data_IF_168313149081
#
_entry.id   IF_168313149081
#
_cell.length_a   1.000
_cell.length_b   1.000
_cell.length_c   1.000
_cell.angle_alpha   90.00
_cell.angle_beta   90.00
_cell.angle_gamma   90.00
#
_symmetry.space_group_name_H-M   'P 1'
#
loop_
_entity.id
_entity.type
_entity.pdbx_description
1 polymer ?
#
# COMPACT_ATOMS: atom_id res chain seq x y z
N UNK A 1 19.98 -3.60 -1.13
CA UNK A 1 20.99 -3.05 0.47
C UNK A 1 19.58 -2.17 -0.09
N UNK A 2 18.90 -2.14 1.29
CA UNK A 2 17.44 -1.11 2.00
C UNK A 2 18.00 0.29 1.79
N UNK A 3 16.82 0.92 1.10
CA UNK A 3 16.95 2.45 0.93
C UNK A 3 15.59 3.39 1.15
N UNK A 4 15.94 4.24 2.02
CA UNK A 4 14.81 5.37 1.83
C UNK A 4 14.79 6.33 0.65
N UNK A 5 13.65 5.39 -0.14
CA UNK A 5 13.70 6.74 -1.09
C UNK A 5 12.08 6.47 -1.61
N UNK A 6 11.65 8.14 -2.04
CA UNK A 6 10.07 8.51 -2.43
C UNK A 6 10.29 8.03 -3.79
N UNK A 7 9.27 7.15 -3.62
CA UNK A 7 8.80 6.82 -5.41
C UNK A 7 7.88 6.95 -5.97
N UNK A 8 7.03 8.09 -4.74
CA UNK A 8 5.67 8.46 -4.73
C UNK A 8 5.96 9.99 -4.96
N UNK A 9 7.13 10.87 -5.27
CA UNK A 9 7.48 11.92 -5.58
C UNK A 9 6.13 12.94 -6.61
N UNK A 10 5.85 11.99 -7.08
CA UNK A 10 4.89 12.31 -8.42
C UNK A 10 3.27 12.11 -8.12
N UNK A 11 3.23 11.43 -6.91
CA UNK A 11 1.56 11.04 -6.05
C UNK A 11 1.53 12.45 -5.86
N UNK A 12 -0.27 12.80 -6.52
CA UNK A 12 -0.61 14.03 -5.95
C UNK A 12 -0.43 14.42 -4.16
N UNK A 13 0.12 15.15 -3.99
CA UNK A 13 -0.06 15.92 -2.65
C UNK A 13 -1.01 16.80 -2.53
N UNK A 14 -2.09 16.50 -1.43
CA UNK A 14 -2.77 17.45 -1.09
C UNK A 14 -3.24 17.72 0.69
N UNK A 15 -3.80 18.99 0.70
CA UNK A 15 -3.46 19.53 2.06
C UNK A 15 -4.84 18.75 3.28
N UNK A 16 -4.44 18.03 4.34
CA UNK A 16 -5.52 17.46 4.52
C UNK A 16 -6.16 18.06 6.27
N UNK A 17 -7.54 18.28 6.13
CA UNK A 17 -7.73 18.67 7.20
C UNK A 17 -7.76 17.47 8.68
N UNK A 18 -6.21 17.54 9.47
CA UNK A 18 -5.73 16.18 9.89
C UNK A 18 -6.62 16.63 11.44
N UNK A 19 -6.63 17.49 11.90
CA UNK A 19 -6.87 17.78 13.18
C UNK A 19 -8.94 17.86 13.50
N UNK A 20 -9.29 18.77 12.28
CA UNK A 20 -10.55 18.65 12.02
C UNK A 20 -11.25 16.96 12.37
N UNK A 21 -10.67 16.31 11.26
CA UNK A 21 -10.65 14.47 10.53
C UNK A 21 -10.71 14.28 12.46
N UNK A 22 -9.44 14.11 12.80
CA UNK A 22 -9.17 13.51 14.21
C UNK A 22 -10.57 13.87 15.72
N UNK A 23 -10.99 15.07 15.22
CA UNK A 23 -12.23 15.46 16.14
C UNK A 23 -12.96 14.76 15.82
N UNK A 24 -13.68 13.69 14.86
CA UNK A 24 -15.00 13.67 14.11
C UNK A 24 -15.04 12.22 14.48
N UNK A 25 -13.62 11.32 14.02
CA UNK A 25 -13.52 10.15 13.52
C UNK A 25 -13.88 9.39 15.42
N UNK A 26 -14.68 8.62 14.97
CA UNK A 26 -15.35 7.36 16.41
C UNK A 26 -14.54 6.16 16.50
N UNK A 27 -14.34 5.77 17.22
CA UNK A 27 -14.10 3.91 17.30
C UNK A 27 -14.74 3.15 16.30
N UNK A 28 -16.14 3.32 16.59
CA UNK A 28 -17.06 2.72 15.48
C UNK A 28 -16.71 2.97 13.56
N UNK A 29 -16.19 4.28 13.77
CA UNK A 29 -15.75 4.37 12.29
C UNK A 29 -14.65 3.83 11.45
N UNK A 30 -13.63 4.02 12.42
CA UNK A 30 -12.20 2.79 12.54
C UNK A 30 -12.60 1.76 12.47
N UNK A 31 -13.72 0.98 13.03
CA UNK A 31 -14.11 -0.42 13.25
C UNK A 31 -15.13 -0.97 12.34
N UNK A 32 -15.42 0.54 11.51
CA UNK A 32 -16.50 0.37 9.88
C UNK A 32 -15.40 -0.24 9.20
N UNK A 33 -14.36 1.15 8.64
CA UNK A 33 -13.28 1.14 8.00
C UNK A 33 -12.33 -0.15 7.65
N UNK A 34 -12.13 -0.77 9.12
CA UNK A 34 -10.84 -1.88 8.94
C UNK A 34 -11.26 -2.99 8.32
N UNK A 35 -13.46 -3.26 7.89
CA UNK A 35 -13.51 -3.66 7.29
C UNK A 35 -13.26 -4.34 5.70
N UNK A 36 -12.72 -3.14 4.96
CA UNK A 36 -12.15 -2.66 3.68
C UNK A 36 -13.51 -2.98 2.91
N UNK A 37 -14.93 -2.46 3.08
CA UNK A 37 -15.75 -3.00 2.59
C UNK A 37 -15.93 -1.49 1.73
N UNK A 38 -17.54 -1.39 1.12
CA UNK A 38 -17.84 -0.83 0.63
C UNK A 38 -18.23 0.70 1.11
N UNK A 39 -18.25 0.78 2.83
CA UNK A 39 -18.22 2.03 3.44
C UNK A 39 -16.55 2.69 3.41
N UNK A 40 -15.76 1.86 3.44
CA UNK A 40 -13.91 2.23 3.28
C UNK A 40 -13.69 2.51 1.82
N UNK A 41 -14.34 1.79 0.68
CA UNK A 41 -13.97 2.95 -0.77
C UNK A 41 -14.89 3.27 -0.93
N UNK A 42 -16.22 3.27 -1.27
CA UNK A 42 -17.22 4.53 -1.48
C UNK A 42 -18.26 5.06 -0.66
N UNK A 43 -18.05 4.94 0.51
CA UNK A 43 -19.32 5.41 1.40
C UNK A 43 -18.66 6.68 2.01
N UNK A 44 -19.12 7.11 3.29
CA UNK A 44 -18.75 8.80 4.21
C UNK A 44 -17.08 8.34 4.04
N UNK A 45 -16.48 9.97 4.15
CA UNK A 45 -15.24 10.15 4.48
C UNK A 45 -15.04 9.89 5.96
N UNK A 46 -15.60 9.60 6.57
CA UNK A 46 -15.42 9.61 8.21
C UNK A 46 -15.03 7.90 8.09
N UNK A 47 -15.36 7.15 7.32
CA UNK A 47 -15.02 5.66 6.75
C UNK A 47 -13.81 5.22 6.17
N UNK A 48 -14.04 6.29 5.59
CA UNK A 48 -12.68 5.70 4.15
C UNK A 48 -12.33 6.82 3.19
N UNK A 49 -12.51 6.40 1.74
CA UNK A 49 -12.18 7.41 1.06
C UNK A 49 -13.07 8.39 0.18
N UNK A 50 -14.62 8.21 0.67
CA UNK A 50 -15.69 9.02 0.11
C UNK A 50 -15.77 9.07 -1.31
N UNK A 51 -15.77 7.80 -2.11
CA UNK A 51 -15.43 7.66 -3.82
C UNK A 51 -13.92 7.18 -3.71
N UNK A 52 -13.97 6.30 -4.23
CA UNK A 52 -12.39 5.83 -4.84
C UNK A 52 -12.68 5.43 -6.09
N UNK A 53 -12.41 6.33 -7.04
CA UNK A 53 -12.46 5.87 -8.53
C UNK A 53 -11.21 6.45 -9.49
N UNK A 54 -11.28 5.95 -10.34
CA UNK A 54 -10.28 6.14 -11.26
C UNK A 54 -9.70 7.08 -11.69
N UNK A 55 -8.48 8.05 -11.63
CA UNK A 55 -8.19 8.89 -12.29
C UNK A 55 -6.48 8.93 -12.48
N UNK A 56 -6.01 9.24 -14.02
CA UNK A 56 -4.81 8.74 -14.15
C UNK A 56 -4.22 9.71 -13.93
N UNK A 57 -4.20 10.97 -13.33
CA UNK A 57 -3.27 11.99 -12.01
C UNK A 57 -2.67 11.09 -11.33
N UNK A 58 -2.72 9.78 -10.24
CA UNK A 58 -2.14 9.79 -9.03
C UNK A 58 -1.54 8.92 -9.67
N UNK A 59 -1.71 8.46 -10.49
CA UNK A 59 -0.92 6.45 -10.87
C UNK A 59 0.23 6.85 -11.93
N UNK A 60 0.07 7.76 -13.15
CA UNK A 60 0.58 7.95 -14.67
C UNK A 60 2.26 8.33 -14.32
N UNK A 61 2.65 9.56 -14.32
CA UNK A 61 3.34 9.57 -13.64
C UNK A 61 4.72 8.62 -12.52
N UNK A 62 3.55 8.68 -11.61
CA UNK A 62 4.11 7.80 -10.24
C UNK A 62 4.74 6.04 -10.95
N UNK A 63 4.28 5.97 -11.83
CA UNK A 63 4.47 4.50 -12.43
C UNK A 63 5.74 4.15 -13.46
N UNK A 64 5.76 5.66 -13.73
CA UNK A 64 6.52 5.76 -14.85
C UNK A 64 7.81 6.34 -13.73
N UNK A 65 8.10 6.78 -12.49
CA UNK A 65 8.99 6.26 -12.31
C UNK A 65 9.42 5.16 -11.77
N UNK A 66 8.73 4.60 -11.14
CA UNK A 66 9.04 3.39 -10.54
C UNK A 66 9.26 2.28 -11.48
N UNK A 67 9.15 2.30 -12.63
CA UNK A 67 9.28 1.57 -13.82
C UNK A 67 10.67 1.95 -14.42
N UNK A 68 11.08 3.03 -14.50
CA UNK A 68 13.13 4.06 -15.00
C UNK A 68 13.27 3.59 -13.31
N UNK A 69 12.72 3.28 -12.18
CA UNK A 69 13.97 3.44 -10.71
C UNK A 69 13.95 1.92 -11.03
N UNK A 70 13.59 0.90 -11.25
CA UNK A 70 12.92 0.19 -11.05
C UNK A 70 14.22 -1.08 -12.42
N UNK A 71 14.22 -0.04 -13.22
CA UNK A 71 14.04 -1.07 -15.13
C UNK A 71 13.38 -2.00 -15.19
N UNK A 72 12.01 -1.48 -14.84
CA UNK A 72 11.21 -2.34 -15.64
C UNK A 72 10.50 -2.98 -17.26
N UNK A 73 10.44 -3.86 -17.93
CA UNK A 73 10.23 -4.08 -18.74
C UNK A 73 8.98 -5.46 -19.23
N UNK A 74 8.81 -5.64 -20.56
CA UNK A 74 7.91 -6.25 -21.02
C UNK A 74 7.62 -8.11 -20.23
N UNK A 75 9.01 -8.77 -19.55
CA UNK A 75 9.28 -9.46 -19.10
C UNK A 75 8.91 -9.38 -17.55
N UNK A 76 8.91 -8.40 -17.17
CA UNK A 76 8.56 -8.32 -15.53
C UNK A 76 7.37 -8.87 -15.30
N UNK A 77 8.04 -9.13 -13.98
CA UNK A 77 6.59 -9.82 -13.03
C UNK A 77 6.44 -9.20 -11.34
N UNK A 78 5.33 -8.15 -11.43
CA UNK A 78 4.87 -7.15 -10.92
C UNK A 78 3.70 -7.52 -9.48
N UNK A 79 3.84 -7.48 -8.43
CA UNK A 79 3.16 -7.59 -7.10
C UNK A 79 2.67 -6.40 -6.61
N UNK A 80 1.53 -6.07 -6.18
CA UNK A 80 0.81 -4.86 -5.69
C UNK A 80 0.25 -5.74 -4.77
N UNK A 81 0.33 -5.23 -3.22
CA UNK A 81 0.01 -5.77 -2.34
C UNK A 81 -1.01 -4.93 -1.72
N UNK A 82 -1.97 -5.13 -1.29
CA UNK A 82 -3.05 -3.83 -0.91
C UNK A 82 -3.77 -2.83 -2.12
N UNK A 83 -3.88 -3.75 -3.40
CA UNK A 83 -3.57 -3.43 -4.74
C UNK A 83 -5.33 -2.67 -4.97
N UNK A 84 -6.48 -2.49 -3.68
CA UNK A 84 -7.30 -2.03 -3.81
C UNK A 84 -8.22 -2.25 -5.04
N UNK A 85 -8.70 -1.46 -6.05
CA UNK A 85 -9.25 -1.60 -7.45
C UNK A 85 -8.60 -2.02 -8.25
N UNK A 86 -7.32 -1.92 -8.09
CA UNK A 86 -6.34 -2.34 -8.85
C UNK A 86 -5.87 -0.99 -9.93
N UNK A 87 -6.12 0.11 -9.37
CA UNK A 87 -5.72 1.11 -10.66
C UNK A 87 -4.29 1.57 -10.72
N UNK A 88 -3.47 1.38 -9.47
CA UNK A 88 -1.95 1.33 -9.78
C UNK A 88 -1.43 0.12 -11.08
N UNK A 89 -1.96 -0.66 -11.13
CA UNK A 89 -1.96 -1.97 -11.70
C UNK A 89 -2.14 -1.55 -13.26
N UNK A 90 -3.60 -1.01 -13.45
CA UNK A 90 -3.77 -0.48 -14.19
C UNK A 90 -3.13 0.58 -15.12
N UNK A 91 -2.24 1.40 -14.38
CA UNK A 91 -1.40 2.67 -15.26
C UNK A 91 -0.15 1.38 -15.49
N UNK A 92 0.23 0.49 -14.80
CA UNK A 92 1.43 -0.29 -15.26
C UNK A 92 0.68 -0.75 -16.39
N UNK A 93 -0.11 -1.19 -16.49
CA UNK A 93 -0.68 -2.68 -17.69
C UNK A 93 -0.28 -1.37 -18.85
N UNK A 94 -0.79 -0.01 -18.53
CA UNK A 94 -0.62 0.65 -20.28
C UNK A 94 0.90 0.86 -20.60
N UNK A 95 1.55 0.92 -19.54
CA UNK A 95 2.98 1.41 -19.75
C UNK A 95 3.81 0.52 -20.11
N UNK A 96 3.48 -0.74 -19.18
CA UNK A 96 4.39 -1.91 -19.58
C UNK A 96 3.26 -3.10 -20.06
N UNK A 97 2.95 -3.33 -21.30
CA UNK A 97 2.21 -3.89 -21.93
C UNK A 97 2.08 -5.41 -22.16
N UNK A 98 3.43 -5.88 -21.79
CA UNK A 98 4.23 -7.48 -22.02
C UNK A 98 3.75 -7.75 -20.33
N UNK A 99 4.21 -6.74 -19.32
CA UNK A 99 4.87 -7.17 -18.03
C UNK A 99 3.27 -8.05 -17.00
N UNK A 100 3.30 -9.35 -16.54
CA UNK A 100 2.81 -9.78 -15.88
C UNK A 100 2.62 -8.79 -14.44
N UNK A 101 1.25 -8.61 -14.39
CA UNK A 101 1.17 -7.60 -12.95
C UNK A 101 0.22 -8.27 -11.86
N UNK A 102 0.29 -8.69 -10.85
CA UNK A 102 -0.52 -9.38 -10.17
C UNK A 102 -1.20 -8.41 -9.02
N UNK A 103 -2.16 -8.30 -8.09
CA UNK A 103 -2.23 -7.80 -6.87
C UNK A 103 -3.01 -8.79 -6.02
N UNK A 104 -2.84 -8.46 -5.03
CA UNK A 104 -3.41 -8.79 -3.92
C UNK A 104 -4.06 -7.80 -2.72
N UNK A 105 -5.54 -8.20 -2.53
CA UNK A 105 -5.91 -7.13 -1.59
C UNK A 105 -7.32 -8.31 -0.44
N UNK A 106 -7.30 -7.96 0.65
CA UNK A 106 -8.56 -8.58 1.53
C UNK A 106 -9.68 -8.31 1.25
N UNK A 107 -10.12 -7.34 0.17
CA UNK A 107 -11.25 -6.73 -0.14
C UNK A 107 -12.03 -7.35 -1.34
N UNK A 108 -13.35 -8.46 -0.98
CA UNK A 108 -14.26 -8.83 -1.91
C UNK A 108 -14.90 -7.85 -2.91
N UNK A 109 -14.84 -6.79 -1.94
CA UNK A 109 -15.82 -5.47 -2.19
C UNK A 109 -14.70 -4.42 -3.27
N UNK A 110 -13.27 -4.42 -3.17
CA UNK A 110 -12.42 -3.83 -4.01
C UNK A 110 -12.32 -4.50 -4.91
N UNK A 111 -12.08 -5.85 -5.27
CA UNK A 111 -12.33 -6.94 -6.33
C UNK A 111 -13.39 -6.71 -7.39
N UNK A 112 -14.32 -6.38 -6.88
CA UNK A 112 -15.86 -6.71 -7.53
C UNK A 112 -15.66 -5.83 -8.64
N UNK A 113 -15.10 -4.81 -7.61
CA UNK A 113 -15.70 -3.06 -8.07
C UNK A 113 -14.19 -2.59 -8.84
N UNK A 114 -12.97 -3.45 -9.30
CA UNK A 114 -11.92 -3.23 -9.56
C UNK A 114 -11.96 -2.89 -10.95
N UNK A 115 -11.22 -2.01 -11.23
CA UNK A 115 -11.30 -1.41 -12.83
C UNK A 115 -10.96 -2.96 -13.73
N UNK A 116 -11.70 -2.53 -14.62
CA UNK A 116 -12.13 -4.18 -15.53
C UNK A 116 -10.74 -4.43 -15.85
N UNK A 117 -9.66 -4.08 -16.71
CA UNK A 117 -8.45 -4.51 -17.40
C UNK A 117 -7.99 -5.37 -16.04
N UNK A 118 -7.92 -4.87 -14.91
CA UNK A 118 -6.69 -5.50 -13.81
C UNK A 118 -7.91 -7.06 -12.63
N UNK A 119 -9.39 -6.96 -12.87
CA UNK A 119 -10.30 -7.71 -12.56
C UNK A 119 -9.98 -8.96 -11.82
N UNK A 120 -9.53 -8.99 -13.03
CA UNK A 120 -9.19 -10.87 -12.99
C UNK A 120 -7.53 -11.25 -12.94
N UNK A 121 -7.24 -10.16 -12.63
CA UNK A 121 -5.43 -10.17 -11.99
C UNK A 121 -5.33 -9.96 -10.25
N UNK A 122 -6.49 -9.44 -9.73
CA UNK A 122 -6.58 -9.87 -8.35
C UNK A 122 -7.14 -10.72 -7.56
N UNK A 123 -6.59 -11.15 -6.57
CA UNK A 123 -6.72 -12.31 -5.75
C UNK A 123 -7.11 -11.73 -4.37
N UNK A 124 -8.28 -12.41 -4.37
CA UNK A 124 -8.36 -11.95 -2.71
C UNK A 124 -7.63 -12.98 -1.50
N UNK A 125 -6.68 -12.37 -0.90
CA UNK A 125 -6.12 -13.08 0.55
C UNK A 125 -5.15 -11.76 1.09
N UNK A 126 -4.94 -12.55 2.37
CA UNK A 126 -4.23 -11.75 3.32
C UNK A 126 -2.67 -11.47 3.18
N UNK A 127 -2.14 -10.34 3.28
CA UNK A 127 -0.49 -10.05 3.12
C UNK A 127 0.40 -10.66 3.80
N UNK A 128 -0.37 -11.85 4.93
CA UNK A 128 0.93 -12.21 5.64
C UNK A 128 0.73 -13.91 5.05
N UNK A 129 -0.21 -14.50 4.48
CA UNK A 129 -0.04 -15.54 3.47
C UNK A 129 -0.14 -15.35 2.39
N UNK A 130 0.65 -14.99 1.15
CA UNK A 130 0.57 -14.91 -0.13
C UNK A 130 0.62 -16.22 -1.44
N UNK A 131 -0.21 -16.24 -1.73
CA UNK A 131 -0.49 -17.70 -2.89
C UNK A 131 -0.12 -17.73 -3.81
N UNK A 132 1.60 -17.16 -3.74
CA UNK A 132 2.67 -17.41 -4.68
C UNK A 132 3.66 -17.94 -4.44
N UNK A 133 4.25 -18.30 -5.58
CA UNK A 133 5.64 -18.89 -5.51
C UNK A 133 6.53 -18.58 -4.35
N UNK A 134 8.17 -19.33 -4.23
CA UNK A 134 9.19 -18.52 -3.92
C UNK A 134 10.01 -17.82 -5.21
N UNK A 135 10.74 -16.77 -4.98
CA UNK A 135 11.56 -15.94 -5.84
C UNK A 135 10.51 -15.69 -7.21
N UNK A 136 9.02 -15.09 -7.63
CA UNK A 136 8.49 -14.97 -8.21
C UNK A 136 8.46 -13.77 -9.10
N UNK A 137 8.26 -12.84 -8.41
CA UNK A 137 8.08 -11.23 -8.65
C UNK A 137 9.54 -10.61 -8.51
N UNK A 138 9.73 -9.83 -9.59
CA UNK A 138 11.03 -9.01 -10.01
C UNK A 138 10.91 -7.69 -9.09
N UNK A 139 9.48 -7.18 -8.87
CA UNK A 139 9.29 -6.27 -8.21
C UNK A 139 7.73 -6.35 -7.44
N UNK A 140 7.76 -6.15 -6.11
CA UNK A 140 6.69 -6.15 -4.85
C UNK A 140 6.53 -5.02 -4.25
N UNK A 141 5.64 -4.62 -4.17
CA UNK A 141 5.08 -3.51 -3.85
C UNK A 141 3.95 -3.54 -2.95
N UNK A 142 4.04 -2.25 -1.92
CA UNK A 142 2.89 -2.49 -0.95
C UNK A 142 3.33 -0.87 -0.31
N UNK A 143 1.72 -0.02 -0.41
CA UNK A 143 1.75 1.03 -0.09
C UNK A 143 0.57 1.08 1.08
N UNK A 144 0.79 1.64 2.02
CA UNK A 144 -0.06 1.97 2.93
C UNK A 144 -0.85 0.87 3.21
N UNK A 145 -0.32 -0.46 3.42
CA UNK A 145 -0.69 -1.32 3.52
C UNK A 145 -0.81 -2.36 4.39
N UNK A 146 0.55 -2.35 4.71
CA UNK A 146 0.89 -3.79 5.99
C UNK A 146 0.70 -3.15 7.50
N UNK A 147 0.93 -1.57 7.42
CA UNK A 147 0.82 -0.83 9.09
C UNK A 147 -0.93 -1.38 9.34
N UNK A 148 -1.82 -1.75 8.30
CA UNK A 148 -3.27 -2.35 8.50
C UNK A 148 -3.25 -3.35 9.56
N UNK A 149 -2.29 -4.18 9.14
CA UNK A 149 -1.90 -5.49 10.11
C UNK A 149 -1.95 -5.50 11.24
N UNK A 150 -2.53 -6.02 12.30
CA UNK A 150 -1.82 -6.65 13.38
C UNK A 150 -0.31 -6.49 13.66
N UNK A 151 0.69 -6.37 14.36
CA UNK A 151 2.00 -6.54 14.53
C UNK A 151 2.58 -8.10 13.87
N UNK A 152 2.09 -8.84 14.63
CA UNK A 152 2.31 -10.61 14.43
C UNK A 152 2.13 -10.52 12.98
N UNK A 153 1.22 -10.31 12.14
CA UNK A 153 0.70 -10.49 11.07
C UNK A 153 1.49 -9.25 10.25
N UNK A 154 2.01 -8.53 10.44
CA UNK A 154 2.73 -7.15 10.10
C UNK A 154 4.38 -7.83 9.68
N UNK A 155 4.62 -8.38 10.72
CA UNK A 155 6.34 -9.68 10.56
C UNK A 155 6.01 -10.54 9.95
N UNK A 156 4.76 -10.90 9.82
CA UNK A 156 4.87 -12.10 8.61
C UNK A 156 4.52 -11.65 7.27
N UNK A 157 4.01 -10.84 6.85
CA UNK A 157 3.94 -9.99 5.46
C UNK A 157 5.10 -9.86 5.41
N UNK A 158 5.86 -9.07 6.07
CA UNK A 158 7.23 -8.52 5.48
C UNK A 158 7.98 -9.71 4.90
N UNK A 159 7.84 -11.14 5.47
CA UNK A 159 8.59 -12.29 5.53
C UNK A 159 8.16 -12.56 3.84
N UNK A 160 6.61 -12.93 4.07
CA UNK A 160 5.96 -13.14 2.52
C UNK A 160 6.64 -12.33 1.43
N UNK A 161 6.81 -11.00 1.45
CA UNK A 161 7.59 -10.15 0.76
C UNK A 161 8.84 -10.80 0.48
N UNK A 162 9.64 -11.01 1.51
CA UNK A 162 11.05 -11.20 0.96
C UNK A 162 10.99 -12.95 0.30
N UNK A 163 9.77 -13.50 0.67
CA UNK A 163 9.79 -14.95 0.42
C UNK A 163 9.45 -15.01 -1.47
N UNK A 164 8.25 -14.43 -1.60
CA UNK A 164 7.82 -14.23 -3.10
C UNK A 164 8.69 -13.12 -3.94
N UNK A 165 9.43 -12.31 -3.24
CA UNK A 165 10.59 -11.55 -4.26
C UNK A 165 11.55 -12.18 -4.74
N UNK A 166 11.85 -11.78 -5.98
CA UNK A 166 13.21 -12.43 -6.33
C UNK A 166 14.30 -11.34 -6.69
N UNK A 167 13.76 -10.09 -7.11
CA UNK A 167 14.74 -9.43 -6.92
C UNK A 167 14.53 -7.72 -6.52
N UNK A 168 13.45 -7.25 -6.27
CA UNK A 168 13.45 -5.73 -5.20
C UNK A 168 11.93 -6.05 -4.29
N UNK A 169 12.03 -5.57 -3.76
CA UNK A 169 10.45 -4.73 -3.33
C UNK A 169 10.41 -3.37 -2.52
N UNK A 170 9.56 -2.39 -2.85
CA UNK A 170 9.47 -1.32 -2.29
C UNK A 170 8.30 -1.59 -1.39
N UNK A 171 8.14 -1.04 0.05
CA UNK A 171 7.27 -0.84 0.88
C UNK A 171 6.95 0.83 1.60
N UNK A 172 5.72 1.65 1.43
CA UNK A 172 5.63 2.77 2.17
C UNK A 172 4.43 2.21 3.52
N UNK A 173 4.75 3.33 4.50
CA UNK A 173 4.21 2.61 5.66
C UNK A 173 4.02 4.18 6.70
N UNK A 174 2.96 4.61 6.94
CA UNK A 174 2.74 5.28 7.82
C UNK A 174 3.58 5.56 8.94
N UNK A 175 4.25 6.58 9.50
CA UNK A 175 5.40 6.84 9.78
C UNK A 175 5.11 8.08 10.59
N UNK A 176 6.24 8.32 12.05
CA UNK A 176 6.48 9.48 12.52
C UNK A 176 7.96 9.55 12.82
N UNK A 177 8.29 10.71 13.04
CA UNK A 177 9.77 11.13 13.38
C UNK A 177 9.62 11.89 14.71
N UNK A 178 8.59 12.73 15.22
CA UNK A 178 8.55 13.08 16.64
C UNK A 178 6.92 12.94 16.95
N UNK A 179 6.86 13.40 18.20
CA UNK A 179 5.65 13.35 18.90
C UNK A 179 4.80 14.52 18.36
N UNK A 180 4.80 15.61 17.56
CA UNK A 180 3.81 16.41 17.09
C UNK A 180 3.40 15.26 15.68
N UNK A 181 4.41 14.59 15.03
CA UNK A 181 4.38 13.72 13.88
C UNK A 181 2.99 12.55 14.56
N UNK A 182 3.71 11.95 15.90
CA UNK A 182 2.71 10.93 16.24
C UNK A 182 1.09 11.39 16.85
N UNK A 183 1.14 12.60 16.28
CA UNK A 183 -0.33 12.53 17.30
C UNK A 183 -0.61 13.18 15.78
N UNK A 184 -0.26 13.88 15.12
CA UNK A 184 -0.99 14.06 13.58
C UNK A 184 -1.53 12.38 13.20
N UNK A 185 -0.58 11.42 12.76
CA UNK A 185 -0.60 10.15 12.16
C UNK A 185 -2.00 9.84 13.00
N UNK A 186 -1.94 9.92 14.63
CA UNK A 186 -3.60 9.29 15.09
C UNK A 186 -4.47 9.90 14.86
N UNK A 187 -4.53 11.16 14.63
CA UNK A 187 -5.50 11.88 14.24
C UNK A 187 -5.88 11.78 12.82
N UNK A 188 -5.03 11.56 11.78
CA UNK A 188 -5.30 10.73 10.27
C UNK A 188 -5.76 9.61 9.94
N UNK A 189 -5.13 8.29 10.89
CA UNK A 189 -5.35 7.13 10.17
C UNK A 189 -6.39 6.91 10.80
N UNK A 190 -7.33 5.81 9.77
CA UNK A 190 -8.27 4.78 10.49
C UNK A 190 -8.14 3.53 10.45
N UNK A 191 -7.45 2.86 9.25
CA UNK A 191 -7.23 1.63 9.45
C UNK A 191 -6.08 1.00 10.26
N UNK A 192 -5.22 2.17 11.05
CA UNK A 192 -3.80 0.69 11.57
C UNK A 192 -3.92 0.33 12.37
N UNK A 193 -3.34 -0.99 12.76
CA UNK A 193 -3.48 -1.70 13.70
C UNK A 193 -1.73 -1.75 14.43
N UNK A 194 -0.92 -1.61 13.46
CA UNK A 194 0.46 -1.08 13.88
C UNK A 194 1.20 0.38 13.56
N UNK A 195 1.35 1.14 14.90
CA UNK A 195 1.83 2.18 14.55
C UNK A 195 3.02 2.06 15.14
N UNK A 196 4.24 2.81 14.13
CA UNK A 196 5.62 3.06 14.57
C UNK A 196 6.07 4.42 13.80
N UNK A 197 7.49 5.15 14.73
CA UNK A 197 8.16 5.60 14.22
C UNK A 197 8.74 4.85 13.19
N UNK A 198 9.28 5.75 12.47
CA UNK A 198 10.13 5.50 11.31
C UNK A 198 11.60 4.66 12.13
N UNK A 199 12.15 4.92 13.30
CA UNK A 199 13.65 3.81 13.84
C UNK A 199 12.67 2.86 14.18
N UNK A 200 11.35 2.52 14.80
CA UNK A 200 10.36 1.32 15.19
C UNK A 200 10.48 0.61 14.14
N UNK A 201 10.23 1.24 13.05
CA UNK A 201 9.82 0.46 11.50
C UNK A 201 11.23 -0.21 10.98
N UNK A 202 12.40 0.86 11.11
CA UNK A 202 13.91 0.02 10.50
C UNK A 202 14.10 -0.85 12.16
N UNK A 203 13.71 -0.91 12.79
CA UNK A 203 13.93 -2.13 14.15
C UNK A 203 13.22 -3.17 12.97
N UNK A 204 11.79 -3.25 13.04
CA UNK A 204 11.36 -4.40 12.70
C UNK A 204 11.94 -4.96 11.25
N UNK A 205 12.47 -3.54 10.66
CA UNK A 205 12.86 -4.64 9.33
C UNK A 205 14.44 -5.49 9.58
N UNK A 206 15.06 -5.15 10.35
CA UNK A 206 16.46 -5.39 11.13
C UNK A 206 16.06 -6.99 11.43
N UNK A 207 14.07 -6.76 12.34
CA UNK A 207 14.06 -8.59 12.95
C UNK A 207 13.67 -9.35 11.80
N UNK A 208 13.01 -8.93 10.73
CA UNK A 208 12.51 -9.38 9.80
C UNK A 208 13.44 -9.82 8.54
N UNK A 209 14.60 -9.53 8.37
CA UNK A 209 15.30 -9.58 7.60
C UNK A 209 14.88 -8.64 6.49
N UNK A 210 14.02 -7.66 5.75
CA UNK A 210 13.58 -6.83 5.31
C UNK A 210 14.69 -6.56 4.27
N UNK A 211 14.55 -6.57 2.87
CA UNK A 211 15.68 -6.61 1.75
C UNK A 211 15.46 -5.35 1.21
N UNK A 212 14.10 -4.78 0.62
CA UNK A 212 13.76 -3.87 0.17
C UNK A 212 13.95 -2.68 0.27
N UNK A 213 13.43 -2.07 -0.75
CA UNK A 213 13.73 -0.50 -0.28
C UNK A 213 12.11 0.08 0.22
N UNK A 214 12.32 1.37 0.94
CA UNK A 214 11.28 2.05 1.75
C UNK A 214 11.13 3.25 1.41
N UNK A 215 9.73 3.95 2.18
CA UNK A 215 9.47 5.14 2.14
C UNK A 215 8.42 5.29 3.71
N UNK A 216 8.28 6.42 3.64
CA UNK A 216 7.36 7.23 5.18
C UNK A 216 6.15 8.10 4.49
N UNK A 217 4.81 7.84 4.67
CA UNK A 217 3.75 8.49 4.89
C UNK A 217 4.03 9.07 6.02
N UNK A 218 3.80 10.67 5.69
CA UNK A 218 3.60 11.54 7.27
C UNK A 218 2.27 12.18 6.79
N UNK A 219 1.17 12.21 8.14
CA UNK A 219 0.46 13.04 8.18
C UNK A 219 0.74 14.29 8.18
N UNK A 220 0.53 15.17 7.41
CA UNK A 220 0.93 16.78 7.36
C UNK A 220 0.08 17.27 6.88
#
# INVERSE_FOLDING_TARGET
MKREVNLLKFYPQSKRPIDDRGNLITEQDRAIARKFDVEYFDGDRLTGYGGYNYSPRFWTDTVAHIKDFYHLDDNSKILDIGCAKGYMMHDLSLLIPGAEIKGVDVSNYAKENAIESMQDNIVVANANNLPFTDDYFDLVIAINTLHNLPLIDCKQAFREINRVTKNNSFVMNDAWRDAKGKQSMLNWNLTALTYMSCDDWEELFKEVDYKGDYYWFFAE
#
